data_IF_703829276665
#
_entry.id   IF_703829276665
#
_cell.length_a   1.000
_cell.length_b   1.000
_cell.length_c   1.000
_cell.angle_alpha   90.00
_cell.angle_beta   90.00
_cell.angle_gamma   90.00
#
_symmetry.space_group_name_H-M   'P 1'
#
loop_
_entity.id
_entity.type
_entity.pdbx_description
1 polymer ?
#
# COMPACT_ATOMS: atom_id res chain seq x y z
N UNK A 1 12.62 -17.28 5.42
CA UNK A 1 11.39 -17.43 6.17
C UNK A 1 10.68 -17.93 5.12
N UNK A 2 9.26 -19.18 5.22
CA UNK A 2 8.65 -19.12 3.86
C UNK A 2 7.14 -18.80 4.25
N UNK A 3 6.60 -18.30 3.26
CA UNK A 3 5.59 -17.75 3.14
C UNK A 3 4.66 -18.99 2.97
N UNK A 4 3.58 -19.31 3.39
CA UNK A 4 2.61 -20.02 3.50
C UNK A 4 1.39 -19.79 2.26
N UNK A 5 1.94 -19.11 0.65
CA UNK A 5 1.09 -18.37 -0.81
C UNK A 5 0.15 -19.63 -0.31
N UNK A 6 -0.14 -20.47 -0.23
CA UNK A 6 -1.26 -21.66 -0.23
C UNK A 6 -2.50 -20.99 1.23
N UNK A 7 -1.86 -20.99 2.10
CA UNK A 7 -2.63 -20.22 2.95
C UNK A 7 -3.54 -19.05 2.80
N UNK A 8 -2.45 -18.27 1.91
CA UNK A 8 -2.66 -16.86 1.86
C UNK A 8 -3.80 -16.66 0.67
N UNK A 9 -4.08 -17.60 -0.02
CA UNK A 9 -5.19 -18.00 -1.31
C UNK A 9 -6.20 -18.20 -1.15
N UNK A 10 -6.17 -19.39 0.26
CA UNK A 10 -7.35 -19.63 0.77
C UNK A 10 -8.01 -18.85 1.27
N UNK A 11 -7.29 -18.02 2.94
CA UNK A 11 -8.57 -16.79 2.97
C UNK A 11 -8.77 -15.24 2.06
N UNK A 12 -7.64 -15.31 0.87
CA UNK A 12 -8.06 -14.18 0.17
C UNK A 12 -9.62 -15.01 -0.63
N UNK A 13 -9.81 -15.98 -0.96
CA UNK A 13 -10.64 -16.51 -1.95
C UNK A 13 -12.60 -16.10 -0.69
N UNK A 14 -11.90 -16.24 0.45
CA UNK A 14 -13.21 -16.55 1.69
C UNK A 14 -13.94 -14.88 2.04
N UNK A 15 -12.59 -13.47 1.72
CA UNK A 15 -12.36 -12.48 2.17
C UNK A 15 -13.21 -11.71 1.37
N UNK A 16 -13.70 -12.05 0.03
CA UNK A 16 -13.96 -11.58 -1.16
C UNK A 16 -13.43 -9.96 -1.16
N UNK A 17 -11.86 -9.95 -1.16
CA UNK A 17 -11.32 -8.43 -1.33
C UNK A 17 -11.54 -7.78 -3.10
N UNK A 18 -12.32 -7.06 -2.53
CA UNK A 18 -11.94 -6.25 -4.52
C UNK A 18 -11.12 -5.93 -4.90
N UNK A 19 -10.95 -6.13 -6.11
CA UNK A 19 -9.91 -6.19 -7.22
C UNK A 19 -10.59 -5.55 -8.38
N UNK A 20 -10.02 -4.55 -8.70
CA UNK A 20 -9.98 -3.37 -8.68
C UNK A 20 -11.08 -2.77 -7.18
N UNK A 21 -10.51 -2.09 -6.06
CA UNK A 21 -11.01 -0.76 -5.50
C UNK A 21 -11.61 0.11 -5.74
N UNK A 22 -13.12 0.17 -5.65
CA UNK A 22 -13.67 1.58 -5.75
C UNK A 22 -13.34 2.33 -4.82
N UNK A 23 -13.76 3.83 -5.85
CA UNK A 23 -13.54 5.04 -4.98
C UNK A 23 -14.27 5.09 -3.31
N UNK A 24 -15.22 4.65 -3.43
CA UNK A 24 -16.23 4.44 -2.36
C UNK A 24 -15.33 3.75 -0.56
N UNK A 25 -14.70 2.12 -1.48
CA UNK A 25 -13.88 1.33 -0.29
C UNK A 25 -13.03 2.09 -0.14
N UNK A 26 -11.91 2.82 -1.06
CA UNK A 26 -10.95 3.43 -0.91
C UNK A 26 -10.87 4.73 0.33
N UNK A 27 -12.38 5.52 0.27
CA UNK A 27 -12.32 6.27 0.92
C UNK A 27 -12.57 5.83 2.72
N UNK A 28 -13.36 5.11 2.68
CA UNK A 28 -13.57 3.69 4.07
C UNK A 28 -12.57 3.23 4.58
N UNK A 29 -11.81 2.61 3.83
CA UNK A 29 -10.46 2.22 4.06
C UNK A 29 -9.22 2.87 4.69
N UNK A 30 -9.13 4.35 3.82
CA UNK A 30 -8.16 5.36 4.03
C UNK A 30 -9.23 6.21 5.78
N UNK A 31 -10.07 6.55 5.71
CA UNK A 31 -10.71 7.21 6.69
C UNK A 31 -10.93 6.51 8.44
N UNK A 32 -11.12 5.09 7.91
CA UNK A 32 -11.18 4.09 9.48
C UNK A 32 -9.66 3.91 9.43
N UNK A 33 -8.93 2.80 8.97
CA UNK A 33 -7.92 2.85 9.56
C UNK A 33 -6.42 3.73 9.07
N UNK A 34 -6.69 5.02 8.63
CA UNK A 34 -5.52 5.58 8.72
C UNK A 34 -6.17 7.61 9.09
N UNK A 35 -7.38 7.31 9.51
CA UNK A 35 -7.81 8.44 9.75
C UNK A 35 -7.95 9.90 8.90
N UNK A 36 -7.28 9.30 7.67
CA UNK A 36 -7.20 10.12 6.75
C UNK A 36 -8.88 11.51 6.97
N UNK A 37 -7.91 12.42 5.84
CA UNK A 37 -9.57 13.42 5.92
C UNK A 37 -9.35 13.63 4.01
N UNK A 38 -10.75 13.36 3.75
CA UNK A 38 -10.84 13.53 2.16
C UNK A 38 -10.74 15.60 2.04
N UNK A 39 -10.27 15.83 1.50
CA UNK A 39 -10.10 17.44 0.81
C UNK A 39 -10.36 17.69 -0.10
N UNK A 40 -10.46 19.14 -0.79
CA UNK A 40 -10.37 19.76 -1.87
C UNK A 40 -9.42 19.52 -2.67
N UNK A 41 -9.86 19.40 -3.86
CA UNK A 41 -8.25 18.95 -4.72
C UNK A 41 -7.61 20.86 -4.72
N UNK A 42 -8.26 21.84 -4.91
CA UNK A 42 -7.82 22.66 -4.73
C UNK A 42 -6.87 23.22 -3.78
N UNK A 43 -6.50 22.34 -2.26
CA UNK A 43 -5.35 22.50 -1.85
C UNK A 43 -4.48 22.16 -2.35
N UNK A 44 -4.03 21.56 -3.58
CA UNK A 44 -2.96 21.01 -4.15
C UNK A 44 -3.24 21.98 -5.08
N UNK A 45 -3.54 22.94 -5.52
CA UNK A 45 -3.59 23.75 -6.78
C UNK A 45 -2.16 24.05 -7.23
N UNK A 46 -1.37 23.82 -6.97
CA UNK A 46 -0.07 24.38 -7.57
C UNK A 46 0.35 23.12 -7.87
N UNK A 47 0.20 21.99 -7.68
CA UNK A 47 0.82 20.88 -8.65
C UNK A 47 0.07 21.19 -10.49
N UNK A 48 -0.87 22.07 -10.78
CA UNK A 48 -1.27 22.18 -11.94
C UNK A 48 0.37 22.50 -12.77
N UNK A 49 1.19 23.17 -11.86
CA UNK A 49 2.49 23.60 -12.53
C UNK A 49 3.65 22.57 -12.84
N UNK A 50 3.07 21.39 -12.17
CA UNK A 50 4.13 20.12 -12.19
C UNK A 50 4.05 19.19 -13.23
N UNK A 51 4.64 19.39 -14.25
CA UNK A 51 4.51 18.67 -15.85
C UNK A 51 4.30 16.68 -14.91
N UNK A 52 5.01 16.64 -13.99
CA UNK A 52 5.57 15.02 -13.51
C UNK A 52 4.29 14.99 -11.97
N UNK A 53 3.69 15.83 -11.94
CA UNK A 53 2.08 15.25 -10.95
C UNK A 53 1.36 14.18 -11.29
N UNK A 54 0.91 14.69 -12.95
CA UNK A 54 -0.61 14.43 -13.34
C UNK A 54 -1.61 15.04 -12.68
N UNK A 55 -1.76 16.01 -12.15
CA UNK A 55 -2.48 16.57 -11.47
C UNK A 55 -4.37 16.62 -12.36
N UNK A 56 -3.76 16.77 -13.89
CA UNK A 56 -5.49 16.35 -15.12
C UNK A 56 -5.56 15.37 -14.69
N UNK A 57 -5.18 14.36 -14.22
CA UNK A 57 -6.02 12.87 -13.73
C UNK A 57 -6.91 12.95 -12.75
N UNK A 58 -6.33 13.78 -11.43
CA UNK A 58 -6.43 13.99 -9.94
C UNK A 58 -8.39 13.59 -10.19
N UNK A 59 -8.55 12.77 -9.17
CA UNK A 59 -10.10 12.49 -8.80
C UNK A 59 -10.64 13.12 -7.38
N UNK A 60 -9.72 12.93 -6.47
CA UNK A 60 -9.91 12.74 -4.73
C UNK A 60 -8.47 13.08 -4.24
N UNK A 61 -8.61 13.73 -3.30
CA UNK A 61 -7.47 14.16 -2.66
C UNK A 61 -7.34 13.57 -0.88
N UNK A 62 -7.01 12.76 -0.51
CA UNK A 62 -6.70 12.50 0.92
C UNK A 62 -5.32 13.13 2.17
N UNK A 63 -5.71 13.50 3.17
CA UNK A 63 -4.40 13.80 3.60
C UNK A 63 -4.56 13.32 5.21
N UNK A 64 -2.82 13.09 5.57
CA UNK A 64 -2.87 12.66 6.66
C UNK A 64 -2.06 12.90 7.80
N UNK A 65 -2.97 13.69 8.95
CA UNK A 65 -2.25 14.41 9.45
C UNK A 65 -2.81 13.86 11.26
N UNK A 66 -3.65 12.37 11.37
CA UNK A 66 -3.77 12.30 12.46
C UNK A 66 -2.58 11.32 13.19
N UNK A 67 -2.28 11.26 14.02
CA UNK A 67 -0.99 10.94 14.30
C UNK A 67 -1.05 9.41 14.55
N UNK A 68 -2.33 8.30 14.70
CA UNK A 68 -2.60 7.20 14.82
C UNK A 68 -2.41 6.84 13.13
N UNK A 69 -2.83 7.12 12.59
CA UNK A 69 -2.30 7.29 11.15
C UNK A 69 -0.73 7.30 10.58
N UNK A 70 -0.29 8.61 10.67
CA UNK A 70 0.78 9.05 10.46
C UNK A 70 1.83 7.30 11.08
N UNK A 71 1.70 6.98 12.02
CA UNK A 71 2.42 5.93 12.67
C UNK A 71 2.08 4.21 12.14
N UNK A 72 0.83 4.19 11.31
CA UNK A 72 0.59 3.40 10.95
C UNK A 72 1.42 3.24 9.30
N UNK A 73 1.57 4.52 8.37
CA UNK A 73 1.93 4.79 7.37
C UNK A 73 3.32 4.55 7.28
N UNK A 74 4.18 4.91 8.60
CA UNK A 74 5.74 4.89 8.31
C UNK A 74 6.16 3.39 9.07
N UNK A 75 5.10 2.69 9.23
CA UNK A 75 5.67 0.71 9.95
C UNK A 75 6.31 0.57 9.11
N UNK A 76 6.54 0.39 8.01
CA UNK A 76 7.40 -0.16 7.06
C UNK A 76 8.22 0.57 6.56
N UNK A 77 8.92 1.71 7.09
CA UNK A 77 9.70 2.70 6.76
C UNK A 77 10.99 2.15 7.42
N UNK A 78 12.19 2.20 6.88
CA UNK A 78 13.94 2.35 8.08
C UNK A 78 13.45 3.96 9.04
N UNK A 79 14.09 3.34 9.35
CA UNK A 79 14.47 4.95 10.73
C UNK A 79 15.15 5.55 9.89
N UNK A 80 15.89 5.53 9.28
CA UNK A 80 16.59 6.46 8.26
C UNK A 80 15.90 7.40 7.11
N UNK A 81 14.59 6.88 6.69
CA UNK A 81 13.77 7.14 5.61
C UNK A 81 12.75 8.01 6.23
N UNK A 82 12.48 7.90 7.47
CA UNK A 82 11.29 8.89 8.45
C UNK A 82 12.28 10.12 8.65
N UNK A 83 11.47 11.36 7.74
CA UNK A 83 11.90 12.81 7.94
C UNK A 83 10.81 13.14 8.46
N UNK A 84 11.05 13.85 9.64
CA UNK A 84 10.04 14.95 10.04
C UNK A 84 9.87 16.38 9.87
N UNK A 85 8.68 17.33 9.65
CA UNK A 85 7.35 16.81 10.08
C UNK A 85 6.97 15.64 8.76
N UNK A 86 6.21 14.95 9.30
CA UNK A 86 5.50 14.01 9.03
C UNK A 86 4.36 14.10 8.32
N UNK A 87 4.26 14.52 6.86
CA UNK A 87 3.71 15.25 6.03
C UNK A 87 3.54 14.16 4.56
N UNK A 88 2.04 13.72 5.29
CA UNK A 88 1.51 12.93 3.71
C UNK A 88 0.39 12.99 3.02
N UNK A 89 0.14 12.96 2.19
CA UNK A 89 -1.41 13.47 1.36
C UNK A 89 -1.01 12.39 0.09
N UNK A 90 -2.37 11.78 -0.54
CA UNK A 90 -2.33 10.90 -1.53
C UNK A 90 -3.72 11.38 -2.42
N UNK A 91 -3.33 11.78 -3.86
CA UNK A 91 -3.98 12.65 -4.73
C UNK A 91 -4.41 11.43 -5.92
N UNK A 92 -5.20 11.21 -5.93
CA UNK A 92 -6.14 9.70 -6.60
C UNK A 92 -5.64 9.91 -7.68
N UNK A 93 -5.19 9.56 -8.64
CA UNK A 93 -4.76 9.33 -10.36
C UNK A 93 -3.94 10.46 -10.36
N UNK A 94 -3.13 11.26 -9.23
CA UNK A 94 -2.24 11.92 -9.64
C UNK A 94 -0.66 11.52 -8.38
N UNK A 95 -0.82 11.97 -7.20
CA UNK A 95 0.71 11.65 -7.08
C UNK A 95 0.23 11.77 -5.83
N UNK A 96 1.40 11.01 -4.68
CA UNK A 96 1.91 11.31 -3.34
C UNK A 96 2.97 11.67 -3.23
N UNK A 97 2.18 12.33 -1.92
CA UNK A 97 2.84 13.30 -0.86
C UNK A 97 3.56 12.59 0.20
N UNK A 98 4.79 13.18 0.80
CA UNK A 98 5.40 12.31 1.70
C UNK A 98 5.58 11.00 1.38
N UNK A 99 6.76 10.54 2.08
CA UNK A 99 7.34 8.85 1.69
C UNK A 99 6.76 8.14 2.30
N UNK A 100 6.41 7.23 2.38
CA UNK A 100 5.40 6.13 3.15
C UNK A 100 5.65 4.76 2.25
N UNK A 101 5.95 3.80 2.60
CA UNK A 101 6.54 2.11 2.22
C UNK A 101 5.02 2.27 2.10
N UNK A 102 3.97 1.72 3.46
CA UNK A 102 2.79 1.05 3.78
C UNK A 102 1.85 2.00 2.41
N UNK A 103 2.00 3.40 2.38
CA UNK A 103 0.62 3.86 1.71
C UNK A 103 1.07 3.44 0.55
N UNK A 104 2.37 3.28 -0.42
CA UNK A 104 2.72 3.14 -1.67
C UNK A 104 2.06 1.25 -1.95
N UNK A 105 2.55 0.85 -0.95
CA UNK A 105 1.57 -0.44 -1.01
C UNK A 105 -0.15 -1.12 -1.02
N UNK A 106 -0.28 0.26 -0.30
CA UNK A 106 -1.83 0.13 0.17
C UNK A 106 -2.61 0.58 -1.54
N UNK A 107 -2.03 1.59 -1.88
CA UNK A 107 -2.30 2.16 -3.48
C UNK A 107 -1.96 1.23 -4.31
N UNK A 108 -0.93 0.07 -4.35
CA UNK A 108 -1.18 -0.92 -4.65
C UNK A 108 -2.19 -1.92 -5.01
N UNK A 109 -2.53 -2.36 -3.65
CA UNK A 109 -4.09 -2.94 -3.65
C UNK A 109 -4.83 -2.31 -3.86
N UNK A 110 -4.96 -0.90 -3.83
CA UNK A 110 -6.46 -0.70 -4.39
C UNK A 110 -6.87 -0.36 -6.14
N UNK A 111 -5.60 -0.23 -6.81
CA UNK A 111 -5.48 -0.32 -8.04
C UNK A 111 -5.58 -2.17 -8.78
N UNK A 112 -5.20 -3.03 -7.95
CA UNK A 112 -5.55 -4.48 -8.20
C UNK A 112 -4.82 -5.20 -9.17
N UNK A 113 -4.68 -6.21 -9.46
CA UNK A 113 -4.21 -7.08 -10.55
C UNK A 113 -5.14 -7.28 -11.48
N UNK A 114 -4.21 -7.21 -12.76
CA UNK A 114 -5.42 -8.13 -13.94
C UNK A 114 -5.94 -9.69 -13.47
N UNK A 115 -7.71 -9.94 -13.78
CA UNK A 115 -7.93 -10.80 -13.50
C UNK A 115 -7.77 -12.44 -14.24
N UNK A 116 -7.04 -12.50 -15.58
CA UNK A 116 -6.07 -12.88 -16.03
C UNK A 116 -5.03 -13.92 -15.79
N UNK A 117 -4.28 -12.57 -14.30
CA UNK A 117 -2.85 -12.88 -13.69
C UNK A 117 -3.80 -13.50 -12.16
N UNK A 118 -4.95 -13.70 -12.09
CA UNK A 118 -5.37 -14.47 -10.32
C UNK A 118 -5.37 -16.11 -10.71
N UNK A 119 -4.08 -16.15 -10.53
CA UNK A 119 -3.98 -17.63 -10.83
C UNK A 119 -3.06 -18.19 -9.84
N UNK A 120 -3.32 -19.14 -8.64
CA UNK A 120 -1.81 -19.89 -7.97
C UNK A 120 -0.59 -20.31 -9.04
N UNK A 121 0.40 -19.74 -8.41
CA UNK A 121 1.58 -20.24 -9.27
C UNK A 121 1.90 -19.20 -9.99
N UNK A 122 0.89 -17.96 -10.58
CA UNK A 122 1.74 -16.76 -11.08
C UNK A 122 2.46 -15.96 -10.29
N UNK A 123 3.78 -15.97 -10.10
CA UNK A 123 4.65 -14.93 -8.90
C UNK A 123 4.31 -13.87 -8.64
N UNK A 124 3.21 -12.91 -10.16
CA UNK A 124 3.11 -11.70 -9.71
C UNK A 124 1.58 -11.86 -8.48
N UNK A 125 0.84 -12.51 -9.20
CA UNK A 125 -0.55 -12.55 -8.23
C UNK A 125 -0.01 -12.89 -6.73
N UNK A 126 0.91 -14.20 -6.51
CA UNK A 126 1.59 -14.51 -5.19
C UNK A 126 2.36 -13.38 -4.55
N UNK A 127 3.15 -12.25 -5.05
CA UNK A 127 3.61 -11.71 -4.15
C UNK A 127 2.00 -10.36 -4.08
N UNK A 128 0.71 -10.36 -5.08
CA UNK A 128 -0.39 -9.36 -4.36
C UNK A 128 -0.95 -10.50 -3.12
N UNK A 129 -0.80 -11.42 -3.02
CA UNK A 129 -1.09 -12.13 -1.32
C UNK A 129 -0.90 -11.92 -0.41
N UNK A 130 0.87 -11.65 -1.05
CA UNK A 130 1.87 -11.09 0.07
C UNK A 130 1.77 -9.62 0.59
N UNK A 131 1.42 -8.71 -0.50
CA UNK A 131 1.17 -7.56 -0.55
C UNK A 131 -0.33 -6.89 0.66
N UNK A 132 -1.62 -8.25 0.09
CA UNK A 132 -2.84 -8.00 0.82
C UNK A 132 -2.78 -8.43 2.21
N UNK A 133 -1.44 -9.16 2.54
CA UNK A 133 -1.10 -9.70 3.90
C UNK A 133 0.03 -8.41 4.80
N UNK A 134 0.54 -7.89 4.02
CA UNK A 134 1.49 -6.70 4.99
C UNK A 134 0.92 -5.55 5.11
N UNK A 135 -0.54 -5.28 3.98
CA UNK A 135 -1.03 -3.99 4.35
C UNK A 135 -2.52 -4.86 5.45
N UNK A 136 -2.37 -5.63 5.64
CA UNK A 136 -3.63 -6.19 6.67
C UNK A 136 -4.88 -5.92 6.34
N UNK A 137 -4.97 -6.58 4.85
CA UNK A 137 -6.63 -7.17 3.90
C UNK A 137 -6.66 -8.18 4.41
N UNK A 138 -5.64 -9.10 4.22
CA UNK A 138 -5.45 -10.29 4.97
C UNK A 138 -4.59 -10.25 6.50
N UNK A 139 -5.87 -10.75 7.34
CA UNK A 139 -5.46 -11.14 8.65
C UNK A 139 -5.18 -12.72 9.13
N UNK A 140 -4.69 -13.12 10.33
CA UNK A 140 -4.83 -13.97 10.65
C UNK A 140 -5.19 -14.11 12.19
N UNK A 141 -5.47 -15.01 12.72
CA UNK A 141 -5.79 -15.24 14.38
C UNK A 141 -4.59 -15.59 14.92
N UNK A 142 -4.05 -15.22 15.69
CA UNK A 142 -2.72 -15.42 16.67
C UNK A 142 -1.52 -15.80 15.29
N UNK A 143 -1.10 -14.32 14.39
CA UNK A 143 -0.67 -14.25 13.77
C UNK A 143 0.94 -14.31 14.49
N UNK A 144 2.09 -14.77 14.15
CA UNK A 144 3.18 -14.86 13.97
C UNK A 144 4.33 -14.43 12.97
N UNK A 145 3.47 -14.42 12.15
CA UNK A 145 4.52 -14.06 10.90
C UNK A 145 4.40 -12.90 10.02
N UNK A 146 3.52 -12.01 10.64
CA UNK A 146 3.38 -10.56 10.04
C UNK A 146 4.76 -9.84 10.62
N UNK A 147 5.18 -10.06 11.78
CA UNK A 147 6.17 -8.83 12.69
C UNK A 147 7.47 -9.42 11.65
N UNK A 148 7.81 -10.32 11.75
CA UNK A 148 8.86 -10.67 11.20
C UNK A 148 9.30 -10.55 9.20
N UNK A 149 8.03 -10.79 8.88
CA UNK A 149 7.50 -10.34 7.38
C UNK A 149 7.77 -8.53 7.33
N UNK A 150 7.00 -7.86 8.14
CA UNK A 150 7.24 -6.32 8.37
C UNK A 150 9.12 -6.22 8.55
N UNK A 151 9.51 -6.78 9.32
CA UNK A 151 10.68 -6.58 10.01
C UNK A 151 12.20 -6.68 8.59
N UNK A 152 11.10 -7.84 7.68
CA UNK A 152 12.43 -8.05 6.55
C UNK A 152 11.88 -6.71 5.42
N UNK A 153 10.86 -6.31 5.55
CA UNK A 153 10.33 -5.31 4.41
C UNK A 153 11.12 -3.85 4.62
N UNK A 154 11.43 -4.09 6.07
CA UNK A 154 12.33 -2.37 6.45
C UNK A 154 13.66 -3.03 6.35
N UNK A 155 14.28 -4.09 6.66
CA UNK A 155 15.50 -4.61 6.23
C UNK A 155 15.98 -4.19 4.68
N UNK A 156 15.06 -4.26 3.90
CA UNK A 156 15.26 -3.37 2.54
C UNK A 156 14.74 -4.35 1.26
N UNK A 157 14.49 -5.58 1.76
CA UNK A 157 13.69 -7.05 0.83
C UNK A 157 12.46 -6.36 0.65
N UNK A 158 12.17 -6.81 -0.89
CA UNK A 158 10.96 -6.05 -1.37
C UNK A 158 10.06 -7.04 -2.48
N UNK A 159 8.88 -6.86 -2.56
CA UNK A 159 8.01 -7.56 -3.82
C UNK A 159 8.57 -6.65 -5.16
N UNK A 160 8.50 -8.07 -5.91
CA UNK A 160 9.22 -7.69 -7.22
C UNK A 160 8.50 -6.74 -7.94
N UNK A 161 6.80 -6.63 -8.29
CA UNK A 161 6.07 -5.96 -8.66
C UNK A 161 5.28 -4.98 -8.14
N UNK A 162 5.61 -4.88 -6.69
CA UNK A 162 4.70 -4.15 -6.29
C UNK A 162 5.31 -3.20 -5.17
N UNK A 163 4.71 -1.62 -4.82
CA UNK A 163 5.21 -0.82 -3.75
C UNK A 163 6.92 -0.22 -4.83
N UNK A 164 7.99 0.01 -3.84
CA UNK A 164 9.36 0.59 -4.06
C UNK A 164 10.07 -0.59 -4.71
N UNK A 165 11.12 -0.10 -5.87
CA UNK A 165 11.91 -1.03 -6.17
C UNK A 165 13.30 -0.44 -5.98
N UNK A 166 14.37 -0.87 -5.40
CA UNK A 166 15.43 -0.63 -4.63
C UNK A 166 16.56 -1.03 -5.73
N UNK A 167 16.07 -2.14 -6.70
CA UNK A 167 17.45 -2.80 -8.00
C UNK A 167 18.17 -3.85 -7.09
N UNK A 168 17.96 -3.90 -5.53
CA UNK A 168 19.01 -5.16 -4.67
C UNK A 168 18.07 -6.29 -5.09
N UNK A 169 17.55 -6.58 -6.16
CA UNK A 169 17.21 -8.33 -6.33
C UNK A 169 17.32 -8.96 -4.95
N UNK A 170 16.80 -8.69 -3.77
CA UNK A 170 16.73 -8.91 -2.58
C UNK A 170 14.86 -9.02 -2.42
N UNK A 171 14.34 -10.12 -2.38
CA UNK A 171 12.80 -9.97 -2.55
C UNK A 171 12.22 -10.91 -1.52
N UNK A 172 11.12 -10.78 -1.15
CA UNK A 172 10.34 -11.24 0.71
C UNK A 172 10.12 -12.85 0.13
N UNK A 173 10.38 -13.19 -1.18
CA UNK A 173 9.05 -13.98 -1.59
C UNK A 173 10.06 -15.01 -2.69
N UNK A 174 10.64 -15.86 -2.86
CA UNK A 174 11.75 -16.37 -3.80
C UNK A 174 10.79 -16.58 -5.10
#
# INVERSE_FOLDING_TARGET
MQIDIQKLYDKYITLNIPNPFTLEQIHERLTEKYYAEKVDLEEFSDLRNDPYAGFDQAVAAYVFKDERGTKQLISLNKDEDIHEPLEFAWIIGSTVQGFSYLLMLEISVFYGVEESEVILGNQRFEEYLILLYLTGHIEFENDRFIGPLSSRYREGYNLRYFGIQNGSDNYLYE
#
